data_IF_665344129331
#
_entry.id   IF_665344129331
#
_cell.length_a   1.000
_cell.length_b   1.000
_cell.length_c   1.000
_cell.angle_alpha   90.00
_cell.angle_beta   90.00
_cell.angle_gamma   90.00
#
_symmetry.space_group_name_H-M   'P 1'
#
loop_
_entity.id
_entity.type
_entity.pdbx_description
1 polymer ?
#
# COMPACT_ATOMS: atom_id res chain seq x y z
N UNK A 1 1.29 -8.28 7.71
CA UNK A 1 2.02 -6.40 7.76
C UNK A 1 1.44 -6.24 6.05
N UNK A 2 0.94 -5.38 5.85
CA UNK A 2 0.62 -4.41 4.09
C UNK A 2 1.72 -3.72 3.99
N UNK A 3 2.01 -4.28 2.79
CA UNK A 3 3.16 -3.07 2.50
C UNK A 3 2.87 -1.69 1.70
N UNK A 4 3.77 -0.81 2.12
CA UNK A 4 3.36 0.33 1.51
C UNK A 4 4.66 0.77 0.50
N UNK A 5 4.03 1.39 -1.00
CA UNK A 5 4.62 1.29 -1.48
C UNK A 5 5.46 2.84 -1.41
N UNK A 6 6.37 3.26 -1.61
CA UNK A 6 7.69 4.43 -1.72
C UNK A 6 7.02 5.15 -2.43
N UNK A 7 6.31 6.09 -2.86
CA UNK A 7 5.28 6.89 -4.30
C UNK A 7 6.51 8.00 -4.11
N UNK A 8 7.21 8.57 -3.32
CA UNK A 8 7.58 9.87 -3.40
C UNK A 8 9.51 10.11 -2.75
N UNK A 9 9.28 10.94 -3.31
CA UNK A 9 11.17 11.36 -2.55
C UNK A 9 11.04 11.20 -0.89
N UNK A 10 11.48 10.21 -0.15
CA UNK A 10 11.95 10.57 1.09
C UNK A 10 11.79 11.38 2.27
N UNK A 11 11.20 12.20 3.07
CA UNK A 11 11.44 13.34 3.82
C UNK A 11 13.17 13.17 3.98
N UNK A 12 13.38 14.51 4.15
CA UNK A 12 15.36 14.63 4.82
C UNK A 12 14.91 14.36 6.04
N UNK A 13 14.28 13.73 7.38
CA UNK A 13 14.15 13.69 8.02
C UNK A 13 14.29 12.44 8.73
N UNK A 14 13.84 11.69 7.58
CA UNK A 14 13.48 10.43 7.85
C UNK A 14 14.70 9.45 8.11
N UNK A 15 14.15 8.66 9.67
CA UNK A 15 16.04 8.40 9.84
C UNK A 15 16.10 6.87 9.15
N UNK A 16 15.79 6.34 8.54
CA UNK A 16 16.30 5.50 7.46
C UNK A 16 17.11 5.69 6.10
N UNK A 17 17.21 7.09 6.24
CA UNK A 17 17.72 7.72 5.08
C UNK A 17 18.81 9.03 5.48
N UNK A 18 18.68 9.33 6.64
CA UNK A 18 19.13 10.76 7.34
C UNK A 18 19.98 10.05 8.87
N UNK A 19 21.05 10.09 9.29
CA UNK A 19 21.17 10.19 10.57
C UNK A 19 20.59 11.47 11.32
N UNK A 20 19.69 11.22 11.89
CA UNK A 20 19.05 12.74 12.83
C UNK A 20 19.90 12.21 13.98
N UNK A 21 20.72 13.24 14.97
CA UNK A 21 21.65 13.57 15.69
C UNK A 21 21.62 12.19 16.33
N UNK A 22 22.48 11.29 15.63
CA UNK A 22 22.42 10.50 16.00
C UNK A 22 21.22 8.81 16.31
N UNK A 23 20.86 9.61 15.85
CA UNK A 23 19.67 8.71 16.26
C UNK A 23 19.05 7.79 14.88
N UNK A 24 19.65 7.67 14.07
CA UNK A 24 18.98 7.65 12.18
C UNK A 24 19.38 6.01 12.03
N UNK A 25 19.18 5.16 11.56
CA UNK A 25 18.40 3.91 11.15
C UNK A 25 19.63 3.15 9.82
N UNK A 26 19.63 4.05 8.99
CA UNK A 26 20.51 3.39 8.03
C UNK A 26 21.94 3.49 8.58
N UNK A 27 22.40 2.30 8.22
CA UNK A 27 24.09 2.29 8.57
C UNK A 27 24.71 2.83 7.28
N UNK A 28 24.11 2.72 6.54
CA UNK A 28 25.35 3.51 5.04
C UNK A 28 25.31 5.20 5.77
N UNK A 29 24.26 5.50 6.78
CA UNK A 29 24.75 6.88 7.36
C UNK A 29 25.53 7.01 8.49
N UNK A 30 25.29 5.64 9.63
CA UNK A 30 26.16 5.71 10.69
C UNK A 30 27.28 5.25 11.04
N UNK A 31 27.55 4.10 9.35
CA UNK A 31 29.05 4.53 9.21
C UNK A 31 29.84 5.04 8.16
N UNK A 32 30.60 4.28 7.80
CA UNK A 32 31.43 4.95 6.75
C UNK A 32 30.39 5.02 5.17
N UNK A 33 29.79 6.62 5.46
CA UNK A 33 29.21 7.08 4.25
C UNK A 33 30.67 7.06 2.92
N UNK A 34 29.90 6.42 1.96
CA UNK A 34 30.73 5.75 1.06
C UNK A 34 31.60 7.62 0.56
N UNK A 35 32.86 7.69 0.02
CA UNK A 35 33.45 8.87 -0.39
C UNK A 35 32.32 9.52 -1.60
N UNK A 36 31.85 10.84 -1.47
CA UNK A 36 30.80 11.15 -2.83
C UNK A 36 29.50 11.24 -2.15
N UNK A 37 28.84 10.27 -1.35
CA UNK A 37 27.99 10.48 -0.89
C UNK A 37 27.40 11.19 0.44
N UNK A 38 28.39 11.81 0.80
CA UNK A 38 28.23 13.18 1.63
C UNK A 38 27.28 14.04 1.02
N UNK A 39 25.93 14.22 1.21
CA UNK A 39 24.85 14.74 0.15
C UNK A 39 24.53 16.14 1.05
N UNK A 40 25.49 16.45 1.82
CA UNK A 40 25.06 17.58 2.61
C UNK A 40 24.49 18.76 1.54
N UNK A 41 23.49 19.10 1.33
CA UNK A 41 22.80 20.40 0.78
C UNK A 41 23.01 20.35 -0.75
N UNK A 42 22.85 18.89 -0.89
CA UNK A 42 22.56 18.60 -2.51
C UNK A 42 21.14 18.24 -3.02
N UNK A 43 20.19 19.02 -3.84
CA UNK A 43 19.51 18.56 -4.26
C UNK A 43 18.11 18.42 -3.42
N UNK A 44 18.35 20.11 -2.17
CA UNK A 44 17.09 19.86 -1.18
C UNK A 44 17.00 18.92 0.12
N UNK A 45 18.33 18.25 0.17
CA UNK A 45 18.39 17.27 0.99
C UNK A 45 19.66 17.87 2.18
N UNK A 46 19.26 18.43 3.07
CA UNK A 46 20.08 18.70 4.01
C UNK A 46 20.80 17.90 5.42
N UNK A 47 22.01 18.15 5.78
CA UNK A 47 22.91 17.30 6.86
C UNK A 47 22.92 15.76 6.78
N UNK A 48 23.40 14.55 7.23
CA UNK A 48 24.28 13.75 6.93
C UNK A 48 23.05 12.76 6.38
N UNK A 49 22.91 12.63 4.95
CA UNK A 49 21.95 11.62 4.29
C UNK A 49 22.83 10.82 3.34
N UNK A 50 21.99 9.84 3.03
CA UNK A 50 22.89 8.96 1.97
C UNK A 50 22.21 8.84 0.27
N UNK A 51 21.16 9.70 0.17
CA UNK A 51 20.82 10.48 -0.92
C UNK A 51 21.64 11.32 -1.71
N UNK A 52 21.80 11.42 -2.74
CA UNK A 52 22.21 10.38 -4.11
C UNK A 52 22.81 8.89 -3.83
N UNK A 53 22.28 7.62 -3.55
CA UNK A 53 23.55 6.52 -3.89
C UNK A 53 22.18 5.21 -3.04
N UNK A 54 22.05 4.45 -4.44
CA UNK A 54 21.23 3.65 -4.76
C UNK A 54 21.33 2.66 -3.49
N UNK A 55 22.60 1.70 -2.79
CA UNK A 55 22.85 1.31 -1.92
C UNK A 55 22.04 1.73 -0.57
N UNK A 56 22.08 2.96 -0.18
CA UNK A 56 21.91 3.63 1.16
C UNK A 56 20.43 3.65 0.69
N UNK A 57 19.75 3.95 -0.36
CA UNK A 57 18.19 4.38 -0.19
C UNK A 57 17.87 2.98 -0.39
N UNK A 58 18.38 1.92 -1.37
CA UNK A 58 17.82 0.52 -1.15
C UNK A 58 17.78 -0.27 0.25
N UNK A 59 18.95 -0.10 1.35
CA UNK A 59 18.91 0.03 2.35
C UNK A 59 17.95 0.28 3.47
N UNK A 60 18.02 1.80 3.63
CA UNK A 60 16.57 1.99 3.95
C UNK A 60 15.49 1.86 3.36
N UNK A 61 15.29 1.56 2.35
CA UNK A 61 13.52 1.27 1.73
C UNK A 61 13.60 -0.26 2.31
N UNK A 62 14.50 -0.98 1.88
CA UNK A 62 13.92 -2.39 2.89
C UNK A 62 13.56 -2.81 3.85
N UNK A 63 14.25 -1.26 5.31
CA UNK A 63 14.00 -1.95 6.70
C UNK A 63 12.96 -0.99 6.83
N UNK A 64 12.68 0.18 5.88
CA UNK A 64 11.13 0.95 6.38
C UNK A 64 10.27 0.39 6.02
N UNK A 65 10.16 -0.34 4.98
CA UNK A 65 9.08 -1.44 4.61
C UNK A 65 8.41 -2.51 5.48
N UNK A 66 9.67 -2.79 6.15
CA UNK A 66 9.52 -3.91 7.47
C UNK A 66 9.25 -2.97 8.60
N UNK A 67 9.16 -1.75 8.53
CA UNK A 67 9.23 -1.24 10.09
C UNK A 67 10.21 -1.14 11.28
N UNK A 68 11.14 -1.63 10.79
CA UNK A 68 12.55 -2.03 12.14
C UNK A 68 12.73 -0.69 12.48
N UNK A 69 13.03 -0.91 13.59
CA UNK A 69 13.55 0.41 14.87
C UNK A 69 14.73 0.82 14.37
N UNK A 70 15.44 -0.11 13.11
CA UNK A 70 17.30 0.11 13.46
C UNK A 70 17.14 -0.60 12.24
N UNK A 71 18.14 -0.32 10.95
CA UNK A 71 18.62 -1.52 10.01
C UNK A 71 19.12 -2.58 10.51
N UNK A 72 18.62 -4.11 10.04
CA UNK A 72 19.47 -5.21 10.62
C UNK A 72 19.92 -5.61 9.39
N UNK A 73 19.12 -5.46 8.10
CA UNK A 73 19.86 -5.92 6.57
C UNK A 73 20.34 -5.14 6.10
N UNK A 74 21.08 -5.39 4.94
CA UNK A 74 21.67 -4.60 4.03
C UNK A 74 22.83 -3.64 4.38
N UNK A 75 23.82 -3.55 4.16
CA UNK A 75 24.60 -2.94 4.82
C UNK A 75 25.51 -1.75 3.51
N UNK A 76 26.34 -1.14 3.87
CA UNK A 76 27.37 -0.58 2.96
C UNK A 76 28.30 -1.56 1.69
N UNK A 77 27.56 -2.02 1.03
CA UNK A 77 28.33 -2.64 0.22
C UNK A 77 28.15 -2.08 -0.98
N UNK A 78 29.20 -3.09 -1.91
CA UNK A 78 28.84 -2.52 -3.63
C UNK A 78 27.62 -2.99 -3.99
N UNK A 79 26.92 -2.31 -4.76
CA UNK A 79 25.93 -2.45 -5.42
C UNK A 79 25.73 -3.88 -5.76
N UNK A 80 26.40 -4.46 -6.64
CA UNK A 80 26.51 -5.63 -7.38
C UNK A 80 26.74 -7.14 -6.05
N UNK A 81 27.31 -6.54 -4.95
CA UNK A 81 28.01 -7.58 -3.80
C UNK A 81 26.59 -7.40 -2.64
N UNK A 82 25.86 -6.79 -3.03
CA UNK A 82 24.35 -7.26 -2.10
C UNK A 82 23.91 -8.21 -1.82
N UNK A 83 23.46 -8.75 -2.97
CA UNK A 83 22.79 -10.31 -3.18
C UNK A 83 24.18 -11.08 -2.57
N UNK A 84 24.86 -11.07 -2.34
CA UNK A 84 25.81 -11.85 -1.84
C UNK A 84 25.78 -11.94 -0.24
N UNK A 85 25.63 -10.43 0.10
CA UNK A 85 26.21 -10.14 1.31
C UNK A 85 24.41 -10.31 2.14
N UNK A 86 23.56 -10.18 1.32
CA UNK A 86 21.89 -10.80 1.82
C UNK A 86 22.22 -12.37 2.10
N UNK A 87 22.76 -12.87 1.27
CA UNK A 87 22.33 -14.69 1.29
C UNK A 87 22.93 -14.76 2.51
N UNK A 88 24.55 -14.21 3.05
CA UNK A 88 25.67 -14.32 4.06
C UNK A 88 24.84 -14.14 5.40
N UNK A 89 23.81 -12.99 5.53
CA UNK A 89 22.82 -12.89 6.59
C UNK A 89 21.46 -13.96 6.49
N UNK A 90 21.36 -14.92 5.57
CA UNK A 90 20.42 -15.84 5.80
C UNK A 90 19.13 -15.11 4.88
N UNK A 91 19.12 -14.26 4.42
CA UNK A 91 18.20 -13.73 2.90
C UNK A 91 17.84 -14.58 2.24
N UNK A 92 17.03 -14.77 1.77
CA UNK A 92 16.16 -15.60 -0.10
C UNK A 92 16.73 -14.89 -1.29
N UNK A 93 17.42 -15.03 -1.95
CA UNK A 93 17.30 -14.34 -3.16
C UNK A 93 17.33 -15.03 -4.86
N UNK A 94 16.53 -14.22 -5.25
CA UNK A 94 15.69 -15.28 -5.86
C UNK A 94 15.64 -14.50 -7.29
N UNK A 95 14.95 -15.52 -8.11
CA UNK A 95 14.84 -14.67 -10.10
C UNK A 95 13.69 -13.33 -10.24
N UNK A 96 12.24 -14.09 -9.58
CA UNK A 96 11.68 -13.45 -9.45
C UNK A 96 11.76 -12.17 -8.57
N UNK A 97 11.12 -10.67 -8.58
CA UNK A 97 10.96 -9.94 -8.18
C UNK A 97 10.04 -10.06 -6.82
N UNK A 98 9.96 -9.54 -5.82
CA UNK A 98 9.60 -9.78 -4.33
C UNK A 98 8.37 -8.37 -4.48
N UNK A 99 7.63 -8.01 -3.32
CA UNK A 99 7.36 -6.76 -2.97
C UNK A 99 8.23 -6.02 -1.80
N UNK A 100 8.70 -4.91 -1.86
CA UNK A 100 9.70 -4.79 -0.91
C UNK A 100 11.37 -5.17 -1.00
N UNK A 101 11.38 -5.82 -2.08
CA UNK A 101 12.51 -6.42 -2.33
C UNK A 101 13.84 -5.70 -3.09
N UNK A 102 14.65 -5.83 -2.80
CA UNK A 102 16.03 -5.16 -3.42
C UNK A 102 16.30 -6.04 -4.61
N UNK A 103 16.07 -5.29 -5.86
CA UNK A 103 16.60 -6.39 -7.65
C UNK A 103 17.90 -5.51 -7.33
N UNK A 104 19.17 -6.40 -8.03
CA UNK A 104 20.18 -6.19 -7.90
C UNK A 104 20.77 -6.15 -9.76
N UNK A 105 21.71 -5.54 -9.75
CA UNK A 105 22.53 -5.75 -11.28
C UNK A 105 23.74 -5.44 -10.77
N UNK A 106 24.71 -6.59 -11.57
CA UNK A 106 26.24 -6.23 -12.09
C UNK A 106 26.17 -5.31 -13.07
N UNK A 107 27.67 -4.94 -12.70
CA UNK A 107 28.06 -4.40 -14.01
C UNK A 107 27.67 -2.98 -14.38
N UNK A 108 27.73 -2.24 -15.29
CA UNK A 108 27.49 -0.41 -15.90
C UNK A 108 29.11 0.28 -15.74
N UNK A 109 29.34 1.25 -16.11
CA UNK A 109 31.17 1.31 -16.76
C UNK A 109 32.01 1.76 -15.38
N UNK A 110 31.55 1.78 -14.68
CA UNK A 110 32.54 1.19 -13.33
C UNK A 110 32.52 0.35 -12.37
N UNK A 111 31.56 -0.95 -13.05
CA UNK A 111 31.47 -2.08 -12.90
C UNK A 111 31.03 -2.63 -11.01
N UNK A 112 30.39 -1.10 -10.61
CA UNK A 112 29.62 -1.00 -9.10
C UNK A 112 28.98 -1.41 -9.44
N UNK A 113 28.09 -1.90 -10.25
CA UNK A 113 26.53 -2.52 -10.62
C UNK A 113 25.58 -1.25 -10.01
N UNK A 114 24.19 -1.66 -9.89
CA UNK A 114 23.01 -0.92 -9.68
C UNK A 114 21.56 -2.09 -8.44
N UNK A 115 21.29 -1.05 -7.66
CA UNK A 115 19.81 -1.45 -6.77
C UNK A 115 19.01 -0.75 -7.04
N UNK A 116 17.76 -1.34 -6.81
CA UNK A 116 16.16 -0.29 -6.84
C UNK A 116 15.43 -1.69 -6.17
N UNK A 117 14.50 -0.86 -5.29
CA UNK A 117 13.43 -1.44 -4.33
C UNK A 117 12.27 -1.44 -5.30
N UNK A 118 11.59 -2.77 -5.07
CA UNK A 118 10.19 -3.10 -5.81
C UNK A 118 9.39 -2.36 -5.06
N UNK A 119 8.63 -1.68 -5.80
CA UNK A 119 7.34 -0.92 -5.34
C UNK A 119 6.11 -1.76 -5.36
N UNK A 120 5.75 -2.43 -6.62
CA UNK A 120 4.98 -2.95 -7.00
C UNK A 120 5.28 -4.14 -8.26
N UNK A 121 4.43 -4.95 -8.00
CA UNK A 121 4.42 -6.31 -9.30
C UNK A 121 3.21 -5.92 -9.89
N UNK A 122 3.36 -5.49 -11.37
CA UNK A 122 1.86 -5.15 -11.87
C UNK A 122 1.52 -6.53 -12.77
N UNK A 123 2.89 -6.87 -13.33
CA UNK A 123 2.79 -8.42 -13.92
C UNK A 123 3.87 -9.50 -14.03
N UNK A 124 3.82 -9.99 -14.39
CA UNK A 124 5.11 -11.27 -14.41
C UNK A 124 6.40 -10.86 -14.87
N UNK A 125 5.94 -9.81 -15.64
CA UNK A 125 6.94 -9.41 -16.71
C UNK A 125 7.30 -7.86 -16.32
N UNK A 126 6.59 -6.99 -15.86
CA UNK A 126 6.40 -5.95 -15.35
C UNK A 126 5.86 -5.71 -13.73
N UNK A 127 7.25 -4.26 -13.75
CA UNK A 127 7.13 -3.72 -12.20
C UNK A 127 7.85 -2.89 -12.20
N UNK A 128 6.84 -2.21 -10.84
CA UNK A 128 7.51 -0.63 -10.34
C UNK A 128 8.06 -0.21 -9.74
N UNK A 129 9.34 -0.02 -9.89
CA UNK A 129 10.74 -0.16 -8.87
C UNK A 129 10.63 1.74 -7.85
N UNK A 130 11.37 1.71 -6.95
CA UNK A 130 12.08 3.09 -6.82
C UNK A 130 13.40 3.07 -6.52
N UNK A 131 14.17 3.89 -6.94
CA UNK A 131 15.64 4.16 -6.39
C UNK A 131 16.13 5.88 -6.14
N UNK A 132 17.41 5.55 -6.20
CA UNK A 132 18.54 6.42 -6.07
C UNK A 132 20.11 6.36 -6.82
N UNK A 133 20.22 7.17 -7.40
CA UNK A 133 21.04 7.49 -8.40
C UNK A 133 22.85 7.81 -7.46
N UNK A 134 23.66 7.59 -7.72
CA UNK A 134 25.23 7.45 -7.50
C UNK A 134 25.83 8.89 -8.04
N UNK A 135 25.33 9.71 -7.02
CA UNK A 135 25.87 11.48 -7.67
C UNK A 135 24.98 11.95 -8.81
N UNK A 136 23.51 11.21 -8.95
CA UNK A 136 22.47 11.73 -10.04
C UNK A 136 20.96 12.10 -9.16
N UNK A 137 19.87 11.41 -9.59
CA UNK A 137 18.93 11.86 -9.24
C UNK A 137 19.12 11.14 -7.35
N UNK A 138 18.53 11.69 -6.32
CA UNK A 138 18.11 11.69 -4.94
C UNK A 138 16.84 10.81 -5.27
N UNK A 139 16.34 10.48 -5.99
CA UNK A 139 15.00 9.39 -6.45
C UNK A 139 14.27 9.71 -7.11
N UNK A 140 13.86 8.44 -7.62
CA UNK A 140 12.97 8.64 -8.99
C UNK A 140 12.38 7.03 -9.17
N UNK A 141 11.41 6.77 -9.70
CA UNK A 141 10.20 6.05 -10.03
C UNK A 141 10.70 5.65 -11.47
N UNK A 142 10.90 3.79 -11.58
CA UNK A 142 11.07 3.44 -13.54
C UNK A 142 10.00 2.39 -13.33
N UNK A 143 9.41 2.06 -14.44
CA UNK A 143 8.80 0.83 -14.70
C UNK A 143 9.81 0.01 -15.09
N UNK A 144 10.09 -1.44 -15.48
CA UNK A 144 10.78 -2.11 -15.93
C UNK A 144 10.17 -3.27 -16.22
N UNK A 145 10.55 -3.53 -17.35
CA UNK A 145 10.14 -4.81 -18.09
C UNK A 145 11.50 -6.18 -17.83
N UNK A 146 10.76 -7.36 -18.07
CA UNK A 146 11.54 -8.12 -18.34
C UNK A 146 11.92 -9.01 -19.62
N UNK A 147 12.90 -8.77 -20.04
CA UNK A 147 13.39 -8.72 -21.26
C UNK A 147 13.14 -10.24 -21.77
N UNK A 148 13.41 -11.27 -22.53
CA UNK A 148 13.49 -12.78 -23.32
C UNK A 148 15.12 -13.27 -22.31
N UNK A 149 15.88 -12.34 -22.62
CA UNK A 149 17.14 -12.83 -21.72
C UNK A 149 16.92 -12.48 -20.19
N UNK A 150 15.71 -12.70 -19.67
CA UNK A 150 15.64 -12.55 -18.41
C UNK A 150 16.17 -11.50 -17.20
N UNK A 151 16.55 -10.52 -18.34
CA UNK A 151 17.23 -9.35 -17.41
C UNK A 151 16.30 -8.23 -17.53
N UNK A 152 16.15 -7.56 -16.33
CA UNK A 152 15.18 -6.37 -15.81
C UNK A 152 15.42 -5.38 -16.18
N UNK A 153 14.77 -4.30 -17.61
CA UNK A 153 15.28 -2.91 -17.87
C UNK A 153 14.06 -2.02 -17.79
N UNK A 154 15.01 -0.84 -17.81
CA UNK A 154 13.86 0.62 -17.94
C UNK A 154 14.16 0.62 -19.77
N UNK A 155 12.88 1.11 -19.83
CA UNK A 155 12.91 2.04 -21.10
C UNK A 155 13.83 3.58 -21.16
N UNK A 156 14.26 3.71 -20.05
CA UNK A 156 15.36 4.66 -19.85
C UNK A 156 16.62 4.23 -20.43
N UNK A 157 17.74 4.87 -21.20
CA UNK A 157 18.42 4.79 -21.53
C UNK A 157 20.11 4.52 -20.54
N UNK A 158 19.75 5.26 -19.31
CA UNK A 158 21.39 4.82 -18.47
C UNK A 158 21.70 3.49 -18.09
N UNK A 159 20.69 2.60 -17.90
CA UNK A 159 20.90 1.03 -17.29
C UNK A 159 20.92 0.37 -19.11
N UNK A 160 21.90 0.74 -19.87
CA UNK A 160 22.00 0.18 -21.12
C UNK A 160 22.24 -1.38 -21.21
N UNK A 161 22.69 -2.07 -22.05
CA UNK A 161 23.19 -3.74 -22.26
C UNK A 161 24.67 -3.89 -20.96
N UNK A 162 25.06 -3.13 -20.26
CA UNK A 162 25.81 -3.31 -19.45
C UNK A 162 25.70 -3.62 -18.31
N UNK A 163 24.28 -3.55 -18.16
CA UNK A 163 24.54 -4.18 -16.76
C UNK A 163 23.29 -5.66 -16.72
N UNK A 164 23.46 -6.30 -16.01
CA UNK A 164 23.50 -8.28 -16.09
C UNK A 164 22.35 -7.81 -14.92
N UNK A 165 21.09 -7.77 -14.66
CA UNK A 165 20.28 -8.80 -13.61
C UNK A 165 21.08 -10.19 -12.27
N UNK A 166 21.33 -10.02 -11.33
CA UNK A 166 21.95 -11.00 -10.62
C UNK A 166 20.01 -11.18 -9.95
N UNK A 167 19.55 -11.03 -9.54
CA UNK A 167 18.57 -11.43 -8.49
C UNK A 167 17.81 -10.51 -7.57
N UNK A 168 16.84 -11.00 -6.93
CA UNK A 168 16.02 -10.00 -5.75
C UNK A 168 16.41 -10.62 -4.57
N UNK A 169 16.83 -9.95 -3.68
CA UNK A 169 16.41 -10.00 -2.16
C UNK A 169 15.44 -9.75 -1.81
N UNK A 170 14.78 -10.66 -1.16
CA UNK A 170 13.52 -10.94 -0.64
C UNK A 170 13.81 -10.62 0.98
N UNK A 171 12.15 -9.86 1.28
CA UNK A 171 12.44 -9.50 2.62
C UNK A 171 11.95 -10.47 3.85
N UNK A 172 12.62 -11.16 4.75
CA UNK A 172 12.28 -12.26 5.33
C UNK A 172 10.70 -11.91 6.21
N UNK A 173 9.34 -11.38 5.63
CA UNK A 173 7.77 -11.27 6.18
C UNK A 173 7.11 -11.91 4.85
N UNK A 174 6.21 -12.01 4.82
CA UNK A 174 4.67 -12.32 4.47
C UNK A 174 4.29 -11.01 4.92
N UNK A 175 3.80 -10.47 3.42
CA UNK A 175 3.21 -9.56 3.24
C UNK A 175 1.60 -9.80 3.33
N UNK A 176 0.48 -9.67 3.78
CA UNK A 176 -0.47 -9.77 3.93
C UNK A 176 -0.89 -9.04 2.68
N UNK A 177 -1.74 -10.06 2.02
CA UNK A 177 -2.36 -9.75 0.31
C UNK A 177 -3.28 -8.60 0.57
N UNK A 178 -3.12 -7.87 0.10
CA UNK A 178 -4.79 -6.73 -0.04
C UNK A 178 -5.96 -7.49 -0.53
N UNK A 179 -6.98 -7.30 0.05
CA UNK A 179 -8.47 -7.94 -0.19
C UNK A 179 -8.53 -7.41 -1.86
N UNK A 180 -8.88 -8.62 -2.31
CA UNK A 180 -9.61 -8.60 -3.93
C UNK A 180 -10.68 -7.00 -3.90
N UNK A 181 -11.42 -6.87 -5.05
CA UNK A 181 -12.04 -5.87 -5.05
C UNK A 181 -13.71 -7.19 -4.95
N UNK A 182 -13.57 -7.93 -5.00
CA UNK A 182 -14.74 -8.75 -5.01
C UNK A 182 -14.35 -9.52 -3.48
N UNK A 183 -13.82 -9.50 -2.61
CA UNK A 183 -13.59 -9.40 -1.30
C UNK A 183 -14.58 -8.20 -0.62
N UNK A 184 -13.60 -6.85 -1.04
CA UNK A 184 -14.01 -6.01 -0.33
C UNK A 184 -15.55 -5.51 -0.72
N UNK A 185 -16.03 -6.06 -1.48
CA UNK A 185 -17.18 -5.57 -2.73
C UNK A 185 -18.30 -6.69 -1.44
N UNK A 186 -18.31 -8.01 -0.84
CA UNK A 186 -18.60 -8.77 -0.11
C UNK A 186 -19.00 -7.78 1.51
N UNK A 187 -17.95 -7.55 1.81
CA UNK A 187 -17.47 -7.75 3.48
C UNK A 187 -18.60 -5.92 3.55
N UNK A 188 -18.46 -4.94 2.18
CA UNK A 188 -19.51 -4.17 2.20
C UNK A 188 -20.62 -4.46 1.99
N UNK A 189 -21.19 -5.09 1.08
CA UNK A 189 -22.48 -5.52 0.72
C UNK A 189 -23.00 -6.47 2.79
N UNK A 190 -22.19 -7.39 3.30
CA UNK A 190 -22.46 -7.86 4.51
C UNK A 190 -23.07 -6.87 5.46
N UNK A 191 -22.04 -5.79 5.61
CA UNK A 191 -21.98 -4.72 6.67
C UNK A 191 -22.85 -3.88 5.95
N UNK A 192 -23.62 -3.52 5.10
CA UNK A 192 -24.63 -2.62 4.74
C UNK A 192 -25.85 -3.72 4.89
N UNK A 193 -26.04 -5.15 4.60
CA UNK A 193 -27.47 -5.63 5.53
C UNK A 193 -27.57 -5.65 6.88
N UNK A 194 -26.42 -6.13 7.83
CA UNK A 194 -26.55 -5.70 9.13
C UNK A 194 -27.23 -4.50 9.46
N UNK A 195 -26.19 -3.13 8.61
CA UNK A 195 -27.02 -1.83 9.44
C UNK A 195 -28.82 -2.31 9.09
N UNK A 196 -29.54 -2.08 7.70
CA UNK A 196 -30.34 -2.48 6.69
C UNK A 196 -31.31 -3.33 8.45
N UNK A 197 -30.74 -4.12 8.51
CA UNK A 197 -31.36 -4.92 9.56
C UNK A 197 -31.65 -4.40 10.87
N UNK A 198 -30.57 -4.33 11.33
CA UNK A 198 -30.58 -3.04 12.90
C UNK A 198 -31.46 -2.16 12.51
N UNK A 199 -31.38 -1.26 11.45
CA UNK A 199 -32.90 -0.48 11.20
C UNK A 199 -34.28 -1.07 11.27
N UNK A 200 -34.63 -2.07 10.71
CA UNK A 200 -35.99 -2.77 11.01
C UNK A 200 -36.16 -3.07 12.41
N UNK A 201 -35.30 -3.62 12.97
CA UNK A 201 -35.49 -3.81 14.32
C UNK A 201 -35.32 -3.39 15.56
N UNK A 202 -34.87 -1.51 14.90
CA UNK A 202 -35.12 -0.54 15.85
C UNK A 202 -36.41 0.05 15.90
N UNK A 203 -36.67 0.52 17.53
CA UNK A 203 -37.92 0.56 17.99
C UNK A 203 -38.89 2.19 17.21
N UNK A 204 -39.47 2.57 17.10
CA UNK A 204 -39.92 3.65 16.75
C UNK A 204 -39.67 4.52 17.97
N UNK A 205 -39.37 5.78 17.45
CA UNK A 205 -39.07 7.00 18.24
C UNK A 205 -40.51 7.37 18.66
N UNK A 206 -40.12 8.17 20.19
CA UNK A 206 -41.33 8.78 20.81
C UNK A 206 -42.07 9.54 20.44
N UNK A 207 -41.73 10.36 19.31
CA UNK A 207 -42.73 11.10 18.47
C UNK A 207 -43.57 10.64 17.49
N UNK A 208 -43.19 9.46 17.16
CA UNK A 208 -44.01 8.91 15.81
C UNK A 208 -44.91 7.34 17.12
N UNK A 209 -44.77 7.17 17.72
CA UNK A 209 -45.28 5.87 18.33
C UNK A 209 -46.99 6.34 18.47
N UNK A 210 -47.41 7.44 18.77
CA UNK A 210 -48.90 7.67 18.05
C UNK A 210 -49.64 7.63 17.03
N UNK A 211 -48.65 8.25 15.92
CA UNK A 211 -49.18 8.29 14.71
C UNK A 211 -49.34 6.59 14.06
N UNK A 212 -47.97 5.48 14.55
CA UNK A 212 -47.73 4.34 14.59
C UNK A 212 -49.18 3.59 14.88
N UNK A 213 -49.57 3.91 16.14
CA UNK A 213 -50.64 2.96 16.89
C UNK A 213 -51.76 3.61 16.16
N UNK A 214 -52.25 4.98 15.89
CA UNK A 214 -53.15 5.16 14.92
C UNK A 214 -53.45 4.55 13.60
N UNK A 215 -52.56 4.51 13.07
CA UNK A 215 -51.97 3.81 11.66
C UNK A 215 -52.41 2.47 11.25
N UNK A 216 -52.03 1.57 12.57
CA UNK A 216 -52.24 0.12 12.49
C UNK A 216 -53.86 0.04 13.13
N UNK A 217 -54.23 0.88 13.65
CA UNK A 217 -55.56 0.77 14.26
C UNK A 217 -56.85 1.02 13.00
N UNK A 218 -56.58 2.01 12.12
CA UNK A 218 -56.89 2.32 11.27
C UNK A 218 -56.49 1.34 10.01
N UNK A 219 -55.98 0.78 10.13
CA UNK A 219 -55.62 -0.58 8.97
C UNK A 219 -54.79 0.26 7.78
N UNK A 220 -54.06 0.81 8.14
CA UNK A 220 -53.56 1.78 7.19
C UNK A 220 -52.15 1.03 6.73
N UNK A 221 -51.06 0.93 8.13
CA UNK A 221 -49.76 0.29 8.26
C UNK A 221 -50.30 -1.18 9.18
N UNK A 222 -49.48 -2.45 8.33
CA UNK A 222 -49.36 -3.49 9.35
C UNK A 222 -47.65 -3.75 9.28
N UNK A 223 -47.42 -4.75 10.13
CA UNK A 223 -46.73 -5.44 10.08
C UNK A 223 -45.97 -6.29 8.94
N UNK A 224 -44.76 -6.68 9.45
CA UNK A 224 -44.06 -7.85 8.79
C UNK A 224 -44.89 -9.13 8.82
N UNK A 225 -44.92 -10.46 8.56
CA UNK A 225 -45.38 -11.61 8.83
C UNK A 225 -45.49 -12.31 10.11
N UNK A 226 -44.30 -11.61 11.07
CA UNK A 226 -43.90 -11.63 12.62
C UNK A 226 -44.49 -10.08 13.42
N UNK A 227 -45.56 -9.34 12.43
CA UNK A 227 -45.96 -8.20 12.71
C UNK A 227 -45.40 -7.25 13.49
N UNK A 228 -43.92 -6.77 13.31
CA UNK A 228 -42.90 -6.09 12.95
C UNK A 228 -43.75 -4.78 12.67
N UNK A 229 -43.64 -3.70 12.47
CA UNK A 229 -43.82 -2.55 11.95
C UNK A 229 -42.42 -2.04 11.26
N UNK A 230 -41.13 -2.18 12.00
CA UNK A 230 -40.30 -1.85 11.05
C UNK A 230 -40.12 -0.17 10.93
N UNK A 231 -40.32 0.73 11.62
CA UNK A 231 -40.20 2.16 11.79
C UNK A 231 -39.25 2.94 11.13
N UNK A 232 -38.54 2.36 11.39
CA UNK A 232 -37.21 2.67 10.61
C UNK A 232 -36.46 2.36 9.90
N UNK A 233 -37.17 1.03 9.07
CA UNK A 233 -36.92 0.74 7.14
C UNK A 233 -37.17 1.98 6.52
N UNK A 234 -36.73 1.45 5.35
CA UNK A 234 -36.99 2.18 4.22
C UNK A 234 -37.77 1.73 3.83
N UNK A 235 -38.82 2.96 3.17
CA UNK A 235 -39.95 2.83 2.37
C UNK A 235 -40.16 2.96 1.38
N UNK A 236 -40.39 1.60 0.23
CA UNK A 236 -40.46 1.84 -1.39
C UNK A 236 -42.05 2.30 -1.40
N UNK A 237 -41.38 3.07 -2.69
CA UNK A 237 -42.43 4.38 -2.87
C UNK A 237 -43.89 3.39 -3.57
N UNK A 238 -43.94 2.53 -3.73
CA UNK A 238 -45.15 1.11 -3.78
C UNK A 238 -45.93 1.11 -2.62
N UNK A 239 -45.49 1.03 -1.75
CA UNK A 239 -45.68 0.73 -0.36
C UNK A 239 -46.17 2.37 0.17
N UNK A 240 -45.66 3.49 0.08
CA UNK A 240 -46.35 5.09 0.14
C UNK A 240 -48.10 4.74 -0.52
N UNK A 241 -48.29 4.54 -2.28
CA UNK A 241 -48.63 4.13 -2.82
C UNK A 241 -50.35 3.68 -2.04
N UNK A 242 -50.21 2.56 -1.49
CA UNK A 242 -50.91 1.47 -1.04
C UNK A 242 -51.31 2.20 0.26
N UNK A 243 -50.41 2.70 1.37
CA UNK A 243 -50.62 3.43 2.46
C UNK A 243 -52.12 4.48 1.85
N UNK A 244 -51.51 5.83 0.96
CA UNK A 244 -52.30 6.43 0.33
C UNK A 244 -53.70 6.03 -0.38
N UNK A 245 -53.96 4.53 -0.70
CA UNK A 245 -54.69 3.90 -1.49
C UNK A 245 -55.95 3.69 -0.17
N UNK A 246 -55.53 3.23 0.79
CA UNK A 246 -56.10 2.25 2.15
C UNK A 246 -56.74 3.89 2.32
N UNK A 247 -55.67 4.68 2.92
CA UNK A 247 -56.25 6.05 3.69
C UNK A 247 -57.43 6.58 2.97
N UNK A 248 -57.70 6.97 1.34
CA UNK A 248 -58.15 7.79 0.43
C UNK A 248 -59.88 6.65 0.90
N UNK A 249 -59.78 5.23 0.25
CA UNK A 249 -60.95 4.69 0.46
C UNK A 249 -61.17 4.42 1.68
N UNK A 250 -60.73 4.49 2.77
CA UNK A 250 -61.11 4.44 3.85
C UNK A 250 -61.89 5.59 4.49
N UNK A 251 -61.65 6.97 3.64
CA UNK A 251 -62.58 7.95 3.60
C UNK A 251 -63.71 8.91 2.70
N UNK A 252 -63.41 7.41 1.63
CA UNK A 252 -64.68 7.75 0.86
C UNK A 252 -65.68 7.06 0.82
N UNK A 253 -65.48 5.49 1.97
CA UNK A 253 -66.40 4.52 2.24
C UNK A 253 -66.87 4.61 3.51
N UNK A 254 -66.69 5.73 4.04
CA UNK A 254 -67.56 6.07 5.07
C UNK A 254 -68.53 6.95 4.80
#
# INVERSE_FOLDING_TARGET
MIFTPQLTLPKSCDPYYNNIKGGGFNPCVTGNIPRGADNRNRRGYSGLNVLPNCVGYCTGRFNAAMQLGRCKYLGNFMAYYMATAAKMQGLKVQQAPALGGVMVWKGGRTNSGHVASVEEIISPTEILTSESEWNGLPWAQYHRHRGSDGNWRTGCTWMGSSYQYIGCIVPPIEWEEDMTEEETRKIVREELAKLEEEKRQAPASNYAKPALEWGVKNGLIGGDASGNLMPKANIMRQDVMVILKRFWDGMVNK
#
